data_IF_700002275327
#
_entry.id   IF_700002275327
#
_cell.length_a   1.000
_cell.length_b   1.000
_cell.length_c   1.000
_cell.angle_alpha   90.00
_cell.angle_beta   90.00
_cell.angle_gamma   90.00
#
_symmetry.space_group_name_H-M   'P 1'
#
loop_
_entity.id
_entity.type
_entity.pdbx_description
1 polymer ?
#
# COMPACT_ATOMS: atom_id res chain seq x y z
N UNK A 1 -0.01 -3.06 -21.33
CA UNK A 1 0.35 -2.77 -19.59
C UNK A 1 0.85 -1.65 -19.39
N UNK A 2 -0.61 -1.17 -18.63
CA UNK A 2 -0.89 0.32 -18.03
C UNK A 2 0.42 0.76 -17.31
N UNK A 3 0.50 0.32 -16.51
CA UNK A 3 2.08 0.89 -15.92
C UNK A 3 3.01 1.28 -16.45
N UNK A 4 3.61 1.39 -17.52
CA UNK A 4 4.14 1.87 -18.26
C UNK A 4 4.44 3.18 -18.63
N UNK A 5 2.94 3.93 -18.68
CA UNK A 5 2.31 5.44 -18.40
C UNK A 5 2.87 5.96 -17.26
N UNK A 6 3.24 5.24 -16.51
CA UNK A 6 3.73 6.44 -14.88
C UNK A 6 5.19 5.98 -14.96
N UNK A 7 6.11 5.92 -16.17
CA UNK A 7 7.53 5.52 -16.15
C UNK A 7 8.01 7.38 -16.99
N UNK A 8 9.19 7.61 -16.67
CA UNK A 8 9.49 8.52 -16.96
C UNK A 8 10.15 8.26 -18.40
N UNK A 9 10.08 8.93 -19.44
CA UNK A 9 10.56 8.72 -20.64
C UNK A 9 12.38 8.33 -20.74
N UNK A 10 13.28 8.63 -19.75
CA UNK A 10 14.24 8.25 -19.48
C UNK A 10 14.19 7.22 -19.12
N UNK A 11 13.52 6.48 -18.23
CA UNK A 11 13.50 5.40 -18.05
C UNK A 11 12.98 4.00 -18.73
N UNK A 12 11.76 4.62 -19.71
CA UNK A 12 11.40 4.20 -20.45
C UNK A 12 12.39 3.45 -22.20
N UNK A 13 13.39 4.84 -22.14
CA UNK A 13 14.19 4.91 -22.85
C UNK A 13 15.29 4.06 -22.70
N UNK A 14 15.30 3.58 -21.33
CA UNK A 14 16.82 2.80 -20.91
C UNK A 14 15.76 1.48 -21.34
N UNK A 15 14.09 0.81 -20.72
CA UNK A 15 13.65 -0.26 -20.75
C UNK A 15 13.85 -0.78 -22.25
N UNK A 16 13.34 0.19 -23.22
CA UNK A 16 13.62 -0.21 -24.16
C UNK A 16 14.95 -0.65 -24.86
N UNK A 17 16.09 -0.02 -24.43
CA UNK A 17 17.72 -0.26 -24.93
C UNK A 17 18.44 -1.49 -23.78
N UNK A 18 17.18 -2.26 -23.08
CA UNK A 18 18.02 -3.40 -22.41
C UNK A 18 17.90 -4.24 -23.23
N UNK A 19 19.14 -5.34 -23.29
CA UNK A 19 19.58 -6.43 -23.96
C UNK A 19 18.71 -7.43 -23.08
N UNK A 20 18.83 -7.86 -21.77
CA UNK A 20 18.28 -8.68 -21.12
C UNK A 20 17.33 -8.34 -20.11
N UNK A 21 16.88 -9.03 -19.68
CA UNK A 21 15.52 -8.63 -18.07
C UNK A 21 16.36 -8.43 -17.38
N UNK A 22 17.33 -8.84 -16.67
CA UNK A 22 18.33 -8.66 -15.55
C UNK A 22 18.75 -7.55 -15.70
N UNK A 23 19.18 -6.57 -16.27
CA UNK A 23 18.81 -5.03 -16.89
C UNK A 23 17.88 -4.14 -16.34
N UNK A 24 16.68 -4.12 -16.44
CA UNK A 24 15.99 -4.14 -16.41
C UNK A 24 15.05 -3.33 -14.80
N UNK A 25 15.61 -4.05 -13.80
CA UNK A 25 14.78 -4.36 -12.23
C UNK A 25 15.10 -2.45 -11.76
N UNK A 26 16.33 -2.52 -11.90
CA UNK A 26 16.93 -0.77 -11.38
C UNK A 26 16.22 0.21 -11.91
N UNK A 27 15.61 -0.11 -13.29
CA UNK A 27 14.80 0.58 -13.87
C UNK A 27 13.27 1.18 -13.90
N UNK A 28 12.88 0.06 -13.27
CA UNK A 28 11.33 -0.29 -12.67
C UNK A 28 10.78 0.27 -11.39
N UNK A 29 11.42 1.38 -10.70
CA UNK A 29 10.70 2.32 -9.60
C UNK A 29 9.76 2.88 -9.81
N UNK A 30 9.33 3.28 -10.95
CA UNK A 30 7.75 3.39 -11.50
C UNK A 30 6.51 2.20 -11.83
N UNK A 31 7.57 1.09 -11.88
CA UNK A 31 6.37 0.32 -12.31
C UNK A 31 6.22 -0.99 -10.47
N UNK A 32 7.17 -1.17 -10.22
CA UNK A 32 7.36 -2.16 -9.15
C UNK A 32 7.97 -1.20 -7.65
N UNK A 33 7.37 -1.27 -6.58
CA UNK A 33 8.36 -0.87 -5.35
C UNK A 33 9.10 -1.48 -5.12
N UNK A 34 10.71 -0.64 -5.60
CA UNK A 34 12.09 -1.01 -4.78
C UNK A 34 12.48 -2.79 -5.63
N UNK A 35 11.99 -3.34 -6.44
CA UNK A 35 12.58 -4.26 -7.23
C UNK A 35 14.27 -4.28 -6.99
N UNK A 36 15.09 -4.70 -6.44
CA UNK A 36 15.93 -4.94 -6.65
C UNK A 36 16.96 -5.69 -7.99
N UNK A 37 16.47 -7.34 -7.59
CA UNK A 37 17.08 -8.29 -8.95
C UNK A 37 15.81 -8.93 -9.30
N UNK A 38 15.81 -9.66 -10.49
CA UNK A 38 14.88 -10.93 -10.91
C UNK A 38 15.72 -11.96 -10.36
N UNK A 39 15.34 -12.75 -10.14
CA UNK A 39 16.08 -14.20 -9.78
C UNK A 39 15.92 -14.74 -10.84
N UNK A 40 16.75 -15.20 -12.17
CA UNK A 40 17.02 -16.08 -13.52
C UNK A 40 17.10 -17.19 -13.00
N UNK A 41 16.96 -18.08 -13.73
CA UNK A 41 17.54 -19.86 -13.59
C UNK A 41 16.67 -20.59 -14.70
N UNK A 42 17.57 -21.18 -15.82
CA UNK A 42 16.89 -21.16 -16.77
C UNK A 42 16.11 -20.95 -17.90
N UNK A 43 16.24 -19.78 -18.44
CA UNK A 43 15.56 -18.25 -19.17
C UNK A 43 14.09 -17.98 -18.21
N UNK A 44 14.32 -18.44 -17.06
CA UNK A 44 12.92 -17.72 -16.14
C UNK A 44 12.95 -17.28 -15.19
N UNK A 45 12.41 -16.37 -14.77
CA UNK A 45 12.29 -15.26 -13.68
C UNK A 45 11.35 -16.65 -12.18
N UNK A 46 12.29 -16.92 -11.61
CA UNK A 46 11.95 -18.25 -10.39
C UNK A 46 11.65 -16.79 -9.21
N UNK A 47 12.14 -15.90 -9.00
CA UNK A 47 11.86 -14.71 -7.70
C UNK A 47 12.09 -13.47 -8.14
N UNK A 48 11.84 -12.78 -7.08
CA UNK A 48 12.09 -11.40 -6.86
C UNK A 48 13.09 -10.91 -5.97
N UNK A 49 14.20 -10.22 -5.53
CA UNK A 49 14.47 -9.93 -4.81
C UNK A 49 14.03 -7.98 -4.50
N UNK A 50 13.90 -7.91 -3.64
CA UNK A 50 13.74 -5.56 -3.42
C UNK A 50 15.17 -5.41 -2.52
N UNK A 51 15.13 -3.98 -2.60
CA UNK A 51 16.42 -3.47 -2.07
C UNK A 51 16.54 -3.94 -0.55
N UNK A 52 15.28 -3.81 0.02
CA UNK A 52 15.58 -4.32 1.96
C UNK A 52 15.87 -5.55 1.53
N UNK A 53 16.44 -6.58 0.59
CA UNK A 53 16.71 -8.02 0.90
C UNK A 53 15.78 -8.95 0.53
N UNK A 54 14.35 -8.32 1.10
CA UNK A 54 13.33 -9.59 1.26
C UNK A 54 13.23 -10.29 -0.60
N UNK A 55 12.72 -11.68 -0.04
CA UNK A 55 12.89 -12.37 -1.48
C UNK A 55 11.00 -12.80 -1.60
N UNK A 56 11.07 -13.06 -2.92
CA UNK A 56 9.42 -13.49 -2.89
C UNK A 56 10.03 -15.07 -4.14
N UNK A 57 9.75 -16.38 -4.04
CA UNK A 57 9.69 -17.02 -4.94
C UNK A 57 8.10 -16.60 -5.67
N UNK A 58 8.58 -17.17 -6.91
CA UNK A 58 7.53 -17.23 -7.88
C UNK A 58 6.85 -18.45 -8.02
N UNK A 59 4.60 -18.35 -7.67
CA UNK A 59 4.39 -19.45 -7.98
C UNK A 59 3.83 -19.99 -9.01
N UNK A 60 4.24 -18.99 -10.24
CA UNK A 60 4.27 -18.89 -11.49
C UNK A 60 5.71 -18.66 -12.06
N UNK A 61 6.82 -19.26 -12.43
CA UNK A 61 7.82 -18.66 -12.48
C UNK A 61 7.56 -18.38 -14.24
N UNK A 62 8.13 -16.90 -14.52
CA UNK A 62 7.71 -16.46 -15.85
C UNK A 62 9.09 -16.37 -16.74
N UNK A 63 8.67 -16.74 -18.25
CA UNK A 63 10.05 -17.12 -19.01
C UNK A 63 10.11 -15.80 -19.44
N UNK A 64 11.40 -15.52 -19.53
CA UNK A 64 12.14 -14.06 -20.18
C UNK A 64 12.31 -13.86 -21.43
N UNK A 65 11.87 -15.15 -22.51
CA UNK A 65 11.61 -15.16 -23.78
C UNK A 65 10.00 -15.40 -24.28
N UNK A 66 9.71 -14.57 -24.98
CA UNK A 66 7.87 -15.32 -25.24
C UNK A 66 8.72 -14.43 -26.83
N UNK A 67 7.92 -15.72 -28.27
CA UNK A 67 8.85 -15.86 -29.35
C UNK A 67 9.12 -14.65 -30.29
N UNK A 68 10.17 -14.55 -31.04
CA UNK A 68 11.37 -13.45 -31.70
C UNK A 68 10.37 -12.76 -32.72
N UNK A 69 9.16 -13.09 -32.84
CA UNK A 69 8.72 -12.32 -34.00
C UNK A 69 7.78 -11.11 -34.17
N UNK A 70 7.76 -10.62 -32.49
CA UNK A 70 6.99 -9.21 -32.23
C UNK A 70 7.85 -8.22 -32.10
N UNK A 71 8.83 -8.46 -31.63
CA UNK A 71 9.70 -7.15 -31.29
C UNK A 71 10.05 -7.15 -29.65
N UNK A 72 11.39 -6.59 -29.42
CA UNK A 72 11.46 -6.89 -27.72
C UNK A 72 10.94 -6.18 -26.66
N UNK A 73 10.00 -4.62 -27.21
CA UNK A 73 9.32 -3.91 -27.00
C UNK A 73 8.15 -4.74 -26.50
N UNK A 74 7.23 -5.27 -27.43
CA UNK A 74 6.04 -6.38 -27.42
C UNK A 74 5.84 -7.23 -26.47
N UNK A 75 7.57 -8.00 -26.11
CA UNK A 75 7.97 -9.64 -25.46
C UNK A 75 8.47 -8.66 -23.79
N UNK A 76 8.76 -7.64 -24.02
CA UNK A 76 9.24 -6.99 -22.44
C UNK A 76 7.87 -6.55 -21.85
N UNK A 77 6.80 -6.15 -22.50
CA UNK A 77 5.57 -5.80 -22.04
C UNK A 77 4.89 -7.10 -21.66
N UNK A 78 5.05 -7.80 -22.03
CA UNK A 78 4.69 -9.33 -21.83
C UNK A 78 5.11 -9.99 -21.08
N UNK A 79 6.19 -9.98 -20.59
CA UNK A 79 7.13 -10.54 -19.49
C UNK A 79 6.60 -9.65 -17.92
N UNK A 80 6.48 -8.34 -18.65
CA UNK A 80 6.70 -7.66 -16.97
C UNK A 80 4.86 -7.54 -16.61
N UNK A 81 3.90 -7.47 -17.81
CA UNK A 81 2.59 -8.28 -17.51
C UNK A 81 2.30 -9.30 -16.82
N UNK A 82 3.13 -10.24 -16.99
CA UNK A 82 3.16 -11.83 -16.44
C UNK A 82 3.82 -11.95 -15.10
N UNK A 83 5.50 -11.21 -14.81
CA UNK A 83 5.70 -10.82 -13.53
C UNK A 83 4.61 -10.17 -12.54
N UNK A 84 3.76 -9.09 -12.99
CA UNK A 84 3.19 -8.84 -11.85
C UNK A 84 2.03 -9.40 -11.91
N UNK A 85 1.04 -10.27 -12.68
CA UNK A 85 0.35 -11.12 -12.15
C UNK A 85 0.61 -12.41 -11.53
N UNK A 86 2.04 -12.68 -11.84
CA UNK A 86 2.75 -13.99 -10.40
C UNK A 86 2.95 -13.47 -9.34
N UNK A 87 3.74 -12.30 -9.13
CA UNK A 87 3.88 -11.36 -8.32
C UNK A 87 2.48 -11.35 -6.95
N UNK A 88 1.34 -11.04 -7.62
CA UNK A 88 0.17 -11.18 -7.10
C UNK A 88 -0.25 -12.22 -6.53
N UNK A 89 -0.38 -12.92 -7.37
CA UNK A 89 -0.79 -14.54 -6.80
C UNK A 89 0.16 -15.18 -5.81
N UNK A 90 1.57 -14.76 -5.81
CA UNK A 90 2.68 -15.61 -4.89
C UNK A 90 2.16 -14.73 -3.79
N UNK A 91 2.37 -13.35 -3.82
CA UNK A 91 2.13 -12.43 -2.63
C UNK A 91 0.74 -13.48 -1.66
N UNK A 92 -0.69 -13.28 -2.57
CA UNK A 92 -1.97 -14.14 -1.67
C UNK A 92 -1.53 -15.24 -1.29
N UNK A 93 -1.06 -16.58 -2.18
CA UNK A 93 -0.82 -17.35 -1.53
C UNK A 93 -0.22 -17.44 -0.45
N UNK A 94 1.20 -17.03 -0.24
CA UNK A 94 2.29 -16.76 0.49
C UNK A 94 1.42 -16.55 1.74
N UNK A 95 0.80 -14.97 2.08
CA UNK A 95 -0.29 -14.93 3.12
C UNK A 95 -0.78 -16.13 3.44
N UNK A 96 -1.80 -16.75 2.59
CA UNK A 96 -2.63 -17.61 2.99
C UNK A 96 -2.45 -18.90 3.55
N UNK A 97 -1.30 -19.37 3.05
CA UNK A 97 -0.64 -20.73 3.68
C UNK A 97 0.13 -20.60 4.74
N UNK A 98 0.58 -18.67 5.01
CA UNK A 98 1.75 -18.54 6.09
C UNK A 98 0.17 -18.14 7.49
N UNK A 99 -0.65 -17.90 6.87
CA UNK A 99 -2.08 -18.29 7.89
C UNK A 99 -2.52 -19.03 8.60
N UNK A 100 -2.49 -20.11 7.46
CA UNK A 100 -2.87 -21.72 7.85
C UNK A 100 -2.11 -22.60 8.72
N UNK A 101 -0.62 -22.14 8.66
CA UNK A 101 0.24 -22.35 9.88
C UNK A 101 -0.05 -22.63 11.19
N UNK A 102 0.21 -23.01 11.68
CA UNK A 102 -0.07 -23.52 13.21
C UNK A 102 0.81 -22.28 14.01
N UNK A 103 1.43 -21.70 13.62
CA UNK A 103 2.55 -20.74 14.64
C UNK A 103 1.97 -19.60 15.05
N UNK A 104 0.58 -19.24 14.96
CA UNK A 104 -0.06 -18.16 16.02
C UNK A 104 0.64 -16.87 15.59
N UNK A 105 1.27 -16.07 16.55
CA UNK A 105 1.85 -15.05 16.28
C UNK A 105 3.17 -14.95 16.32
N UNK A 106 3.10 -16.54 16.51
CA UNK A 106 5.26 -16.68 16.11
C UNK A 106 5.96 -16.38 14.65
N UNK A 107 4.89 -16.18 13.85
CA UNK A 107 4.90 -15.64 12.33
C UNK A 107 6.00 -14.63 12.93
N UNK A 108 6.23 -13.55 13.26
CA UNK A 108 7.02 -12.67 13.82
C UNK A 108 8.47 -13.17 13.71
N UNK A 109 8.77 -13.73 14.25
CA UNK A 109 10.47 -14.37 14.04
C UNK A 109 10.78 -15.19 12.77
N UNK A 110 9.64 -15.31 11.95
CA UNK A 110 10.16 -16.08 10.84
C UNK A 110 10.76 -15.11 9.60
N UNK A 111 11.96 -14.48 9.41
CA UNK A 111 12.54 -13.74 9.36
C UNK A 111 13.41 -13.99 7.89
N UNK A 112 12.73 -15.28 7.42
CA UNK A 112 13.02 -15.61 5.89
C UNK A 112 11.78 -15.35 5.19
N UNK A 113 10.84 -14.87 5.78
CA UNK A 113 9.09 -14.30 4.87
C UNK A 113 9.46 -13.40 4.46
N UNK A 114 8.72 -12.39 3.05
CA UNK A 114 9.09 -10.85 3.50
C UNK A 114 8.47 -10.40 4.36
N UNK A 115 8.77 -8.83 5.17
CA UNK A 115 8.52 -8.22 5.67
C UNK A 115 6.72 -8.20 5.66
N UNK A 116 6.66 -7.41 4.51
CA UNK A 116 5.01 -7.23 4.18
C UNK A 116 4.32 -8.76 4.79
N UNK A 117 4.60 -9.80 4.60
CA UNK A 117 3.56 -10.63 4.47
C UNK A 117 3.72 -11.28 6.43
N UNK A 118 4.33 -10.86 7.08
CA UNK A 118 4.50 -11.04 8.36
C UNK A 118 3.83 -10.37 8.78
N UNK A 119 3.73 -8.72 8.43
CA UNK A 119 2.73 -7.73 9.14
C UNK A 119 1.37 -7.69 8.38
N UNK A 120 1.19 -8.44 7.47
CA UNK A 120 -0.20 -8.72 6.89
C UNK A 120 -1.39 -9.87 7.84
N UNK A 121 -0.44 -11.01 8.34
CA UNK A 121 -0.31 -11.91 9.05
C UNK A 121 -0.53 -12.04 10.29
N UNK A 122 0.54 -10.92 10.94
CA UNK A 122 0.26 -10.16 12.20
C UNK A 122 -1.13 -9.84 12.40
N UNK A 123 -1.78 -8.77 11.45
CA UNK A 123 -3.16 -8.02 11.70
C UNK A 123 -3.92 -9.54 11.66
N UNK A 124 -3.89 -10.40 10.94
CA UNK A 124 -5.09 -11.47 10.62
C UNK A 124 -5.34 -11.78 11.47
N UNK A 125 -4.07 -12.58 12.30
CA UNK A 125 -3.87 -13.60 13.10
C UNK A 125 -4.47 -12.73 14.67
N UNK A 126 -4.23 -11.62 14.90
CA UNK A 126 -4.45 -10.47 15.75
C UNK A 126 -6.36 -10.53 15.79
N UNK A 127 -6.72 -9.93 14.67
CA UNK A 127 -8.26 -10.02 14.62
C UNK A 127 -8.99 -10.94 15.03
N UNK A 128 -8.52 -12.81 14.36
CA UNK A 128 -8.97 -13.52 14.49
C UNK A 128 -8.80 -14.00 16.27
N UNK A 129 -8.03 -13.59 16.62
CA UNK A 129 -7.51 -13.72 18.05
C UNK A 129 -8.64 -13.07 19.05
N UNK A 130 -8.63 -11.73 18.81
CA UNK A 130 -9.64 -10.46 19.50
C UNK A 130 -10.97 -11.39 19.30
N UNK A 131 -11.54 -11.38 17.86
CA UNK A 131 -12.82 -11.88 17.78
C UNK A 131 -13.05 -13.40 18.63
N UNK A 132 -12.73 -14.22 18.40
CA UNK A 132 -13.14 -15.41 18.96
C UNK A 132 -13.09 -15.43 21.06
N UNK A 133 -11.72 -14.32 21.17
CA UNK A 133 -11.89 -14.20 22.81
C UNK A 133 -13.16 -13.41 22.92
N UNK A 134 -13.58 -12.22 22.31
CA UNK A 134 -14.59 -11.60 22.40
C UNK A 134 -16.14 -11.48 22.06
N UNK A 135 -16.08 -13.11 21.68
CA UNK A 135 -17.01 -13.93 21.51
C UNK A 135 -17.59 -15.28 22.99
N UNK A 136 -16.39 -15.33 23.17
CA UNK A 136 -16.44 -16.37 24.21
C UNK A 136 -16.03 -15.79 25.50
N UNK A 137 -15.46 -14.96 26.15
CA UNK A 137 -15.89 -13.59 27.40
C UNK A 137 -15.54 -12.39 27.00
N UNK A 138 -16.73 -11.93 26.37
CA UNK A 138 -16.98 -10.28 26.55
C UNK A 138 -16.32 -9.43 27.47
N UNK A 139 -15.76 -9.77 28.71
CA UNK A 139 -15.15 -8.85 29.68
C UNK A 139 -13.75 -9.00 29.91
N UNK A 140 -13.44 -10.02 29.66
CA UNK A 140 -12.04 -10.97 29.81
C UNK A 140 -11.03 -11.21 29.21
N UNK A 141 -11.60 -11.62 27.78
CA UNK A 141 -10.56 -12.41 26.28
C UNK A 141 -9.80 -11.51 26.11
N UNK A 142 -9.90 -10.35 26.09
CA UNK A 142 -8.54 -9.07 26.37
C UNK A 142 -7.26 -9.83 26.65
N UNK A 143 -7.41 -9.97 27.64
CA UNK A 143 -6.24 -10.34 28.86
C UNK A 143 -5.36 -11.42 28.06
N UNK A 144 -6.28 -12.76 27.66
CA UNK A 144 -4.75 -13.54 26.98
C UNK A 144 -4.28 -12.94 25.46
N UNK A 145 -5.11 -12.52 25.11
CA UNK A 145 -4.30 -11.78 24.09
C UNK A 145 -3.29 -10.55 24.05
N UNK A 146 -3.46 -9.90 25.59
CA UNK A 146 -2.37 -9.37 25.60
C UNK A 146 -1.12 -9.53 26.02
N UNK A 147 -1.58 -10.70 27.08
CA UNK A 147 -0.39 -11.69 27.29
C UNK A 147 0.44 -12.11 26.05
N UNK A 148 -0.56 -12.80 25.25
CA UNK A 148 0.94 -13.43 23.99
C UNK A 148 1.52 -12.10 23.68
N UNK A 149 0.84 -10.81 23.00
CA UNK A 149 1.56 -9.66 22.46
C UNK A 149 2.41 -9.05 23.88
N UNK A 150 2.76 -8.79 24.62
CA UNK A 150 3.53 -8.27 25.64
C UNK A 150 4.57 -9.81 25.74
N UNK A 151 3.81 -10.62 25.25
CA UNK A 151 5.59 -12.03 25.77
C UNK A 151 6.07 -12.10 24.22
N UNK A 152 5.42 -11.63 23.12
CA UNK A 152 6.17 -11.56 22.11
C UNK A 152 7.04 -9.68 21.82
N UNK A 153 6.52 -8.86 22.64
CA UNK A 153 7.50 -8.03 22.64
C UNK A 153 8.28 -8.07 23.16
N UNK A 154 8.46 -8.06 24.19
CA UNK A 154 9.79 -8.58 25.44
C UNK A 154 10.73 -9.79 24.66
N UNK A 155 10.02 -10.86 23.65
CA UNK A 155 11.15 -11.46 23.00
C UNK A 155 11.58 -10.51 21.56
N UNK A 156 10.73 -9.76 21.42
CA UNK A 156 11.43 -8.84 20.10
C UNK A 156 12.14 -7.88 20.88
N UNK A 157 12.01 -7.46 21.85
CA UNK A 157 13.44 -6.18 22.39
C UNK A 157 14.48 -6.80 22.47
N UNK A 158 14.17 -7.99 22.77
CA UNK A 158 15.69 -8.82 23.25
C UNK A 158 16.59 -9.16 22.17
N UNK A 159 15.24 -9.28 20.95
CA UNK A 159 16.63 -9.55 19.58
C UNK A 159 16.78 -8.22 19.33
N UNK A 160 16.07 -7.13 19.08
CA UNK A 160 16.50 -6.10 18.74
C UNK A 160 18.02 -5.63 19.39
N UNK A 161 17.78 -5.29 20.83
CA UNK A 161 19.10 -5.36 21.74
C UNK A 161 20.24 -5.91 21.77
N UNK A 162 20.14 -7.85 21.37
CA UNK A 162 21.45 -8.15 21.21
C UNK A 162 21.67 -8.82 19.64
N UNK A 163 20.90 -8.05 18.73
CA UNK A 163 21.28 -8.59 17.52
C UNK A 163 21.60 -7.47 17.12
N UNK A 164 22.01 -7.90 15.03
CA UNK A 164 22.33 -5.90 14.45
C UNK A 164 20.60 -5.27 14.44
N UNK A 165 21.48 -4.24 14.34
CA UNK A 165 20.11 -2.88 14.02
C UNK A 165 19.54 -3.29 12.61
N UNK A 166 18.26 -3.87 12.54
CA UNK A 166 17.74 -4.56 11.15
C UNK A 166 16.42 -3.66 11.53
N UNK A 167 16.23 -2.83 10.45
CA UNK A 167 14.56 -2.16 9.83
C UNK A 167 13.51 -3.23 9.82
N UNK A 168 13.73 -4.23 9.63
CA UNK A 168 12.39 -5.54 9.42
C UNK A 168 12.26 -5.87 11.15
N UNK A 169 13.27 -6.36 11.95
CA UNK A 169 13.11 -6.61 13.27
C UNK A 169 12.70 -5.32 13.92
N UNK A 170 13.12 -4.15 13.55
CA UNK A 170 12.09 -2.57 14.26
C UNK A 170 10.98 -2.37 13.91
N UNK A 171 10.55 -2.78 12.97
CA UNK A 171 9.50 -2.84 11.85
C UNK A 171 8.48 -3.82 12.63
N UNK A 172 8.63 -4.48 12.66
CA UNK A 172 7.84 -5.82 13.06
C UNK A 172 7.54 -5.62 14.66
N UNK A 173 8.29 -5.02 15.36
CA UNK A 173 8.27 -4.89 16.69
C UNK A 173 7.33 -3.42 16.82
N UNK A 174 8.07 -2.72 15.96
CA UNK A 174 6.82 -1.49 15.64
C UNK A 174 5.10 -1.68 16.10
N UNK A 175 4.98 -3.08 14.96
CA UNK A 175 3.41 -3.52 14.55
C UNK A 175 3.01 -4.38 15.78
N UNK A 176 3.68 -4.80 16.57
CA UNK A 176 3.51 -5.68 17.69
C UNK A 176 3.06 -4.89 18.47
N UNK A 177 4.15 -3.56 19.31
CA UNK A 177 3.96 -2.53 20.22
C UNK A 177 2.59 -2.34 19.87
N UNK A 178 1.86 -1.50 18.59
CA UNK A 178 0.60 -1.23 18.01
C UNK A 178 -0.14 -2.00 18.30
N UNK A 179 -0.21 -3.52 18.26
CA UNK A 179 -1.31 -4.62 18.52
C UNK A 179 -1.67 -4.07 20.13
N UNK A 180 -0.63 -4.12 20.60
CA UNK A 180 -0.82 -4.04 22.62
C UNK A 180 -1.28 -2.79 22.65
N UNK A 181 -1.23 -1.46 22.32
CA UNK A 181 -1.44 -0.35 22.14
C UNK A 181 -3.51 -0.30 21.57
N UNK A 182 -3.25 -1.37 21.01
CA UNK A 182 -4.99 -1.46 20.72
C UNK A 182 -5.61 -2.41 21.23
N UNK A 183 -5.25 -3.90 21.38
CA UNK A 183 -5.65 -4.63 22.41
C UNK A 183 -5.72 -3.87 23.54
N UNK A 184 -5.48 -3.34 24.30
CA UNK A 184 -5.44 -2.31 26.01
C UNK A 184 -6.64 -1.53 25.74
N UNK A 185 -7.05 -0.60 24.40
CA UNK A 185 -7.62 0.43 23.93
C UNK A 185 -8.77 -0.41 24.20
N UNK A 186 -9.20 -1.47 23.19
CA UNK A 186 -10.50 -1.64 23.33
C UNK A 186 -10.63 -3.10 24.65
N UNK A 187 -9.72 -2.79 25.48
CA UNK A 187 -10.18 -3.47 26.89
C UNK A 187 -11.74 -3.01 27.28
N UNK A 188 -12.54 -4.22 27.42
CA UNK A 188 -14.12 -4.12 27.49
C UNK A 188 -14.99 -3.76 26.47
N UNK A 189 -14.69 -4.04 24.94
CA UNK A 189 -15.28 -3.71 23.81
C UNK A 189 -16.32 -4.62 23.27
N UNK A 190 -17.13 -5.10 22.95
CA UNK A 190 -17.62 -6.29 22.22
C UNK A 190 -17.46 -6.50 20.77
N UNK A 191 -17.75 -6.98 19.80
CA UNK A 191 -17.47 -7.15 18.26
C UNK A 191 -18.51 -6.01 17.43
N UNK A 192 -19.54 -5.44 18.20
CA UNK A 192 -20.40 -4.58 17.82
C UNK A 192 -19.81 -3.10 18.45
N UNK A 193 -19.09 -3.25 19.22
CA UNK A 193 -18.46 -1.74 19.47
C UNK A 193 -18.02 -1.00 18.41
N UNK A 194 -18.43 0.66 18.46
CA UNK A 194 -17.65 1.31 17.64
C UNK A 194 -16.29 1.11 17.64
N UNK A 195 -15.80 1.13 18.86
CA UNK A 195 -14.17 1.16 18.93
C UNK A 195 -13.32 0.09 18.31
N UNK A 196 -14.22 -1.01 18.33
CA UNK A 196 -14.04 -2.31 17.58
C UNK A 196 -13.92 -2.21 16.20
N UNK A 197 -15.32 -1.58 15.79
CA UNK A 197 -15.79 -1.70 13.90
C UNK A 197 -14.56 -0.80 13.27
N UNK A 198 -14.06 0.67 14.32
CA UNK A 198 -13.05 1.61 13.58
C UNK A 198 -11.82 1.19 13.43
N UNK A 199 -11.54 -0.21 14.05
CA UNK A 199 -10.20 -0.72 13.94
C UNK A 199 -10.23 -1.11 12.35
N UNK A 200 -9.50 -1.15 11.55
CA UNK A 200 -8.87 -1.66 10.34
C UNK A 200 -8.96 -3.41 10.68
N UNK A 201 -9.66 -4.34 10.38
CA UNK A 201 -9.61 -5.64 10.46
C UNK A 201 -9.08 -6.06 9.18
N UNK A 202 -8.42 -7.33 8.72
CA UNK A 202 -8.11 -7.95 7.69
C UNK A 202 -8.75 -9.02 7.47
N UNK A 203 -9.61 -10.02 7.04
CA UNK A 203 -9.79 -11.01 7.00
C UNK A 203 -9.83 -11.97 5.62
N UNK A 204 -9.48 -13.40 5.88
CA UNK A 204 -8.69 -13.90 4.46
C UNK A 204 -10.45 -14.87 4.28
N UNK A 205 -10.80 -14.98 3.32
CA UNK A 205 -12.10 -15.45 2.82
C UNK A 205 -11.77 -16.83 2.14
N UNK A 206 -11.41 -17.94 2.40
CA UNK A 206 -11.30 -18.66 1.67
C UNK A 206 -11.92 -19.73 0.62
N UNK A 207 -13.36 -18.80 0.82
CA UNK A 207 -14.56 -19.30 0.08
C UNK A 207 -15.03 -18.84 -0.83
N UNK A 208 -14.63 -17.67 -0.90
CA UNK A 208 -14.85 -16.72 -2.22
C UNK A 208 -13.88 -16.67 -3.20
N UNK A 209 -14.69 -16.50 -4.50
CA UNK A 209 -14.07 -17.41 -5.69
C UNK A 209 -12.88 -15.89 -6.39
N UNK A 210 -13.01 -14.90 -5.91
CA UNK A 210 -12.25 -13.98 -6.56
C UNK A 210 -11.58 -12.82 -5.37
N UNK A 211 -10.36 -13.02 -5.02
CA UNK A 211 -9.40 -12.47 -3.84
C UNK A 211 -10.19 -12.32 -2.24
N UNK A 212 -9.43 -13.37 -1.26
CA UNK A 212 -10.27 -14.05 -0.55
C UNK A 212 -9.75 -12.70 0.60
N UNK A 213 -8.65 -11.96 0.58
CA UNK A 213 -8.48 -11.18 1.04
C UNK A 213 -9.05 -9.79 1.34
N UNK A 214 -9.36 -9.48 2.54
CA UNK A 214 -10.10 -8.24 2.87
C UNK A 214 -9.99 -7.15 3.94
N UNK A 215 -10.03 -6.01 3.50
CA UNK A 215 -9.33 -4.71 4.49
C UNK A 215 -10.90 -4.54 4.99
N UNK A 216 -11.50 -4.56 6.12
CA UNK A 216 -12.87 -3.70 6.66
C UNK A 216 -12.33 -2.96 7.34
N UNK A 217 -13.04 -1.85 7.16
CA UNK A 217 -12.73 -0.53 8.23
C UNK A 217 -14.40 -0.27 8.32
N UNK A 218 -15.17 -0.39 9.84
CA UNK A 218 -16.42 -0.14 9.68
C UNK A 218 -17.27 -1.19 9.05
N UNK A 219 -18.55 -0.62 8.05
CA UNK A 219 -19.26 -1.20 6.95
C UNK A 219 -17.91 -1.13 5.67
N UNK A 220 -17.66 -0.40 5.02
CA UNK A 220 -17.14 -0.85 4.23
C UNK A 220 -15.48 -1.45 4.26
N UNK A 221 -15.50 -2.45 2.86
CA UNK A 221 -14.69 -3.65 2.40
C UNK A 221 -13.70 -3.13 1.75
N UNK A 222 -12.50 -3.15 1.27
CA UNK A 222 -11.91 -3.13 0.45
C UNK A 222 -10.91 -4.51 0.17
N UNK A 223 -10.53 -4.59 -1.00
CA UNK A 223 -9.58 -5.56 -1.36
C UNK A 223 -8.45 -5.54 -1.19
N UNK A 224 -7.26 -6.52 -0.79
CA UNK A 224 -5.99 -6.29 -1.02
C UNK A 224 -5.04 -6.33 -1.77
N UNK A 225 -4.36 -5.34 -2.55
CA UNK A 225 -3.39 -5.80 -4.06
C UNK A 225 -2.96 -6.24 -4.06
N UNK A 226 -2.71 -6.87 -3.18
CA UNK A 226 -1.13 -8.05 -3.14
C UNK A 226 0.16 -7.43 -4.01
N UNK A 227 0.15 -6.19 -3.90
CA UNK A 227 1.60 -5.63 -4.86
C UNK A 227 2.87 -6.24 -4.03
N UNK A 228 3.83 -6.33 -4.49
CA UNK A 228 5.10 -6.93 -3.93
C UNK A 228 5.73 -5.03 -3.79
N UNK A 229 6.14 -4.80 -1.75
CA UNK A 229 6.48 -3.66 -1.82
C UNK A 229 7.47 -3.73 -0.43
N UNK A 230 8.35 -2.49 -1.30
CA UNK A 230 9.40 -2.34 -0.38
C UNK A 230 9.46 -1.23 0.64
N UNK A 231 9.15 -2.03 1.95
CA UNK A 231 9.21 -1.57 3.48
C UNK A 231 10.19 -1.09 3.82
N UNK A 232 10.66 0.64 4.44
CA UNK A 232 12.19 0.67 4.25
C UNK A 232 12.52 1.23 5.75
N UNK A 233 11.09 1.59 6.36
CA UNK A 233 11.41 2.40 7.54
C UNK A 233 10.23 1.53 8.75
N UNK A 234 10.55 1.76 10.04
CA UNK A 234 9.41 1.39 10.87
C UNK A 234 8.47 2.50 11.04
N UNK A 235 7.27 2.17 11.04
CA UNK A 235 5.71 3.00 10.89
C UNK A 235 5.38 3.00 12.22
N UNK A 236 5.10 3.98 13.00
CA UNK A 236 4.59 4.49 13.57
C UNK A 236 2.69 4.30 13.36
N UNK A 237 2.33 3.14 13.64
CA UNK A 237 0.78 2.98 13.48
C UNK A 237 -0.64 3.67 14.26
N UNK A 238 -0.05 4.63 15.21
CA UNK A 238 -1.60 5.15 16.07
C UNK A 238 -2.03 6.11 15.28
N UNK A 239 -1.59 7.38 14.51
CA UNK A 239 -1.97 8.20 13.99
C UNK A 239 -2.82 7.88 12.55
N UNK A 240 -2.23 6.46 12.24
CA UNK A 240 -2.30 6.10 10.80
C UNK A 240 -3.69 5.65 10.37
N UNK A 241 -4.08 4.76 11.27
CA UNK A 241 -5.71 3.98 11.23
C UNK A 241 -6.51 4.56 11.53
N UNK A 242 -6.60 5.99 11.59
CA UNK A 242 -7.90 6.71 11.83
C UNK A 242 -7.88 7.84 10.35
N UNK A 243 -6.97 7.38 9.92
CA UNK A 243 -6.69 8.16 8.01
C UNK A 243 -7.32 7.08 7.34
N UNK A 244 -7.04 5.64 7.69
CA UNK A 244 -7.59 4.64 6.72
C UNK A 244 -9.58 4.42 6.69
N UNK A 245 -10.31 5.10 7.93
CA UNK A 245 -11.40 6.12 7.69
C UNK A 245 -12.02 6.70 6.83
N UNK A 246 -10.98 7.62 6.47
CA UNK A 246 -11.35 8.81 5.56
C UNK A 246 -10.96 7.89 3.95
N UNK A 247 -10.24 7.33 3.95
CA UNK A 247 -9.57 6.85 2.65
C UNK A 247 -11.18 6.02 2.51
N UNK A 248 -11.21 5.10 3.33
CA UNK A 248 -12.54 3.60 2.78
C UNK A 248 -13.80 4.66 2.66
N UNK A 249 -14.28 5.29 3.52
CA UNK A 249 -15.43 6.46 2.97
C UNK A 249 -14.97 7.58 1.76
N UNK A 250 -14.21 7.71 1.51
CA UNK A 250 -13.70 8.16 0.15
C UNK A 250 -13.97 7.85 -0.87
N UNK A 251 -13.47 6.35 -0.65
CA UNK A 251 -13.37 4.97 -2.07
C UNK A 251 -15.01 4.77 -1.93
N UNK A 252 -16.12 4.47 -0.56
CA UNK A 252 -17.19 4.09 -0.24
C UNK A 252 -18.05 5.56 -1.27
N UNK A 253 -17.74 6.81 -1.50
CA UNK A 253 -18.23 8.15 -1.90
C UNK A 253 -17.56 8.38 -3.14
N UNK A 254 -16.67 7.32 -3.64
CA UNK A 254 -16.13 7.86 -5.37
C UNK A 254 -15.89 8.86 -5.35
N UNK A 255 -14.44 9.88 -3.95
CA UNK A 255 -14.26 10.72 -4.24
C UNK A 255 -12.90 10.53 -4.17
N UNK A 256 -11.91 11.73 -4.40
CA UNK A 256 -10.54 11.84 -4.08
C UNK A 256 -10.49 11.78 -2.57
N UNK A 257 -9.29 11.28 -2.02
CA UNK A 257 -8.74 12.31 -0.70
C UNK A 257 -7.79 13.34 -0.79
N UNK A 258 -8.23 14.18 0.05
CA UNK A 258 -7.22 15.39 0.38
C UNK A 258 -6.66 15.52 1.02
N UNK A 259 -5.23 14.72 1.55
CA UNK A 259 -4.34 15.07 3.05
C UNK A 259 -4.04 16.07 3.15
N UNK A 260 -3.96 16.81 4.10
CA UNK A 260 -3.70 17.97 4.64
C UNK A 260 -2.53 17.64 6.01
N UNK A 261 -1.76 18.10 6.27
CA UNK A 261 -0.82 18.91 7.63
C UNK A 261 0.55 17.92 7.47
N UNK A 262 1.02 17.39 8.55
CA UNK A 262 2.90 16.89 8.56
C UNK A 262 2.24 15.21 7.90
N UNK A 263 3.74 14.93 7.26
CA UNK A 263 4.61 14.10 6.45
C UNK A 263 3.38 13.47 5.94
N UNK A 264 2.63 14.58 4.92
CA UNK A 264 1.56 13.74 3.91
C UNK A 264 2.30 12.51 2.83
N UNK A 265 3.16 12.90 2.45
CA UNK A 265 3.69 11.76 1.38
C UNK A 265 4.17 10.58 2.07
N UNK A 266 4.53 10.31 3.14
CA UNK A 266 4.78 9.51 4.14
C UNK A 266 3.80 8.81 4.39
N UNK A 267 2.67 9.56 4.82
CA UNK A 267 1.17 8.80 5.09
C UNK A 267 1.13 8.52 4.12
N UNK A 268 0.73 8.76 3.01
CA UNK A 268 0.19 8.00 1.47
C UNK A 268 1.14 6.61 1.13
N UNK A 269 2.04 6.87 1.53
CA UNK A 269 3.36 5.55 1.47
C UNK A 269 2.75 4.56 2.45
N UNK A 270 2.47 4.60 3.82
CA UNK A 270 1.88 4.09 4.64
C UNK A 270 0.17 3.41 4.18
N UNK A 271 -0.81 4.33 4.06
CA UNK A 271 -2.00 3.75 3.58
C UNK A 271 -1.99 2.56 2.51
N UNK A 272 -1.19 3.15 1.19
CA UNK A 272 -0.89 2.31 0.06
C UNK A 272 -0.59 1.05 0.51
N UNK A 273 0.76 0.74 1.78
CA UNK A 273 1.54 -0.08 1.79
C UNK A 273 0.52 -1.02 2.37
N UNK A 274 -0.62 -0.18 3.84
CA UNK A 274 -1.78 -0.98 4.61
C UNK A 274 -2.26 -1.62 3.46
N UNK A 275 -2.77 -1.31 2.52
CA UNK A 275 -3.89 -2.01 1.48
C UNK A 275 -3.10 -2.95 0.29
N UNK A 276 -1.91 -3.01 0.08
CA UNK A 276 -0.88 -3.85 -0.75
C UNK A 276 -1.04 -3.16 -1.91
N UNK A 277 -1.11 -1.48 -1.84
CA UNK A 277 -1.22 -0.90 -3.50
C UNK A 277 -0.20 -0.12 -3.83
N UNK A 278 0.07 -0.55 -5.13
CA UNK A 278 1.82 0.96 -5.33
C UNK A 278 1.19 2.09 -5.45
N UNK A 279 2.00 3.04 -5.31
CA UNK A 279 1.66 4.35 -4.89
C UNK A 279 2.75 4.95 -6.02
N UNK A 280 1.77 5.83 -7.03
CA UNK A 280 2.83 6.97 -7.70
C UNK A 280 2.43 8.21 -7.28
N UNK A 281 3.77 8.83 -7.02
CA UNK A 281 3.82 10.31 -6.69
C UNK A 281 4.24 11.26 -7.38
N UNK A 282 3.03 12.46 -8.36
CA UNK A 282 3.19 13.40 -8.91
C UNK A 282 3.56 14.65 -7.78
N UNK A 283 4.39 15.27 -8.42
CA UNK A 283 4.45 16.43 -7.66
C UNK A 283 4.37 17.81 -8.80
N UNK A 284 3.70 18.52 -8.29
CA UNK A 284 2.77 19.71 -9.08
C UNK A 284 3.51 20.54 -8.98
N UNK A 285 3.71 21.83 -10.16
CA UNK A 285 4.61 22.89 -10.01
C UNK A 285 3.08 23.93 -11.40
N UNK A 286 3.59 25.12 -11.21
CA UNK A 286 3.38 26.27 -12.08
C UNK A 286 3.53 25.44 -13.68
N UNK A 287 4.78 24.92 -13.80
CA UNK A 287 5.37 23.99 -15.44
C UNK A 287 4.29 23.04 -15.47
N UNK A 288 3.95 22.08 -14.37
CA UNK A 288 3.31 20.99 -14.76
C UNK A 288 1.88 21.33 -16.02
N UNK A 289 2.48 20.21 -16.94
CA UNK A 289 1.05 20.26 -18.14
C UNK A 289 0.03 19.35 -18.09
N UNK A 290 -1.03 19.09 -18.24
CA UNK A 290 -1.78 18.09 -18.54
C UNK A 290 -1.38 17.59 -19.65
N UNK A 291 -0.59 17.25 -19.95
CA UNK A 291 0.19 15.89 -21.35
C UNK A 291 0.84 15.14 -20.06
N UNK A 292 1.47 15.59 -19.43
CA UNK A 292 2.52 14.20 -18.40
C UNK A 292 1.47 13.90 -17.29
N UNK A 293 0.48 14.98 -17.24
CA UNK A 293 -0.51 14.42 -15.69
C UNK A 293 -1.22 13.20 -15.98
N UNK A 294 -1.80 13.76 -17.33
CA UNK A 294 -3.10 13.16 -18.10
C UNK A 294 -2.27 11.96 -18.15
N UNK A 295 -1.18 11.24 -19.51
CA UNK A 295 -0.42 9.98 -18.80
C UNK A 295 -0.45 9.07 -17.70
N UNK A 296 -0.08 9.81 -16.48
CA UNK A 296 0.29 9.10 -15.38
C UNK A 296 -0.70 8.79 -15.02
N UNK A 297 -1.76 9.56 -14.92
CA UNK A 297 -3.13 9.57 -14.52
C UNK A 297 -4.03 7.97 -15.48
N UNK A 298 -3.76 8.38 -16.50
CA UNK A 298 -4.32 7.15 -17.04
C UNK A 298 -3.51 5.49 -16.50
N UNK A 299 -2.62 5.67 -16.60
CA UNK A 299 -1.45 4.31 -16.07
C UNK A 299 -1.93 4.01 -15.02
N UNK A 300 -2.00 4.46 -13.62
CA UNK A 300 -2.77 4.75 -12.63
C UNK A 300 -4.01 4.11 -12.38
N UNK A 301 -4.90 5.06 -13.05
CA UNK A 301 -6.02 4.48 -13.13
C UNK A 301 -6.71 3.23 -13.82
N UNK A 302 -5.87 2.70 -14.98
CA UNK A 302 -5.69 1.53 -15.78
C UNK A 302 -5.00 0.22 -14.79
N UNK A 303 -4.09 0.67 -14.12
CA UNK A 303 -3.22 -0.53 -13.27
C UNK A 303 -4.07 -0.66 -12.11
N UNK A 304 -5.03 0.42 -11.66
CA UNK A 304 -5.24 0.33 -10.21
C UNK A 304 -3.95 0.74 -9.17
N UNK A 305 -3.59 1.53 -9.22
CA UNK A 305 -2.31 1.98 -8.73
C UNK A 305 -3.05 3.59 -8.16
N UNK A 306 -2.69 3.59 -6.26
CA UNK A 306 -2.90 4.63 -6.40
C UNK A 306 -2.01 5.79 -6.69
N UNK A 307 -2.88 7.24 -6.85
CA UNK A 307 -2.02 8.35 -7.39
C UNK A 307 -1.99 9.50 -6.55
N UNK A 308 -0.67 10.01 -5.83
CA UNK A 308 -0.57 11.37 -5.24
C UNK A 308 -0.20 12.35 -5.96
N UNK A 309 -1.46 13.63 -6.25
CA UNK A 309 -0.79 14.75 -6.68
C UNK A 309 -0.53 15.69 -5.25
N UNK A 310 0.86 15.90 -4.93
CA UNK A 310 1.96 16.52 -4.19
C UNK A 310 1.65 17.79 -5.05
N UNK A 311 1.16 19.07 -3.50
CA UNK A 311 1.14 20.48 -3.84
C UNK A 311 0.02 20.74 -5.02
N UNK A 312 -1.08 20.21 -5.18
CA UNK A 312 -2.21 20.34 -6.33
C UNK A 312 -2.74 21.95 -6.08
N UNK A 313 -2.16 22.65 -5.54
CA UNK A 313 -2.56 23.80 -5.72
C UNK A 313 -1.11 25.05 -6.05
N UNK A 314 -0.03 24.80 -6.14
CA UNK A 314 0.92 24.93 -7.43
C UNK A 314 0.28 24.67 -8.62
N UNK A 315 -0.12 23.76 -9.56
CA UNK A 315 -0.65 23.93 -10.96
C UNK A 315 -1.15 25.01 -11.22
N UNK A 316 -0.90 25.23 -12.55
CA UNK A 316 -1.51 25.95 -13.09
C UNK A 316 -3.13 25.84 -13.27
N UNK A 317 -3.82 26.94 -13.69
CA UNK A 317 -5.43 27.08 -13.37
C UNK A 317 -5.61 25.99 -14.82
N UNK A 318 -5.00 25.98 -16.17
CA UNK A 318 -5.76 25.19 -17.01
C UNK A 318 -5.64 23.45 -16.77
N UNK A 319 -4.34 23.34 -15.76
CA UNK A 319 -4.44 21.98 -15.15
C UNK A 319 -5.73 21.35 -14.19
N UNK A 320 -5.68 22.48 -13.03
CA UNK A 320 -6.80 22.44 -12.27
C UNK A 320 -8.09 22.17 -12.70
N UNK A 321 -8.58 22.80 -14.00
CA UNK A 321 -9.79 23.25 -14.84
C UNK A 321 -10.49 21.73 -15.20
N UNK A 322 -9.06 21.11 -16.05
CA UNK A 322 -9.23 19.48 -16.77
C UNK A 322 -9.50 18.51 -16.03
N UNK A 323 -9.20 18.69 -14.51
CA UNK A 323 -8.59 17.69 -13.55
C UNK A 323 -10.06 17.96 -12.97
N UNK A 324 -10.96 19.14 -12.65
CA UNK A 324 -12.10 19.21 -11.87
C UNK A 324 -12.80 18.40 -12.75
N UNK A 325 -13.11 18.38 -14.36
CA UNK A 325 -13.91 17.90 -15.25
C UNK A 325 -13.41 16.08 -14.94
N UNK A 326 -12.68 15.79 -15.12
CA UNK A 326 -12.34 14.31 -14.44
C UNK A 326 -12.80 13.75 -13.27
N UNK A 327 -12.77 14.78 -11.98
CA UNK A 327 -13.35 14.18 -10.79
C UNK A 327 -14.76 14.35 -10.87
N UNK A 328 -15.65 15.30 -11.63
CA UNK A 328 -16.88 15.86 -11.75
C UNK A 328 -17.75 14.37 -12.45
N UNK A 329 -16.86 13.64 -13.19
CA UNK A 329 -17.24 12.54 -14.15
C UNK A 329 -16.56 11.54 -13.08
N UNK A 330 -16.05 10.77 -11.93
CA UNK A 330 -15.51 10.21 -11.33
C UNK A 330 -16.22 8.91 -10.57
N UNK A 331 -17.28 9.45 -10.22
CA UNK A 331 -18.68 8.48 -9.94
C UNK A 331 -19.09 7.57 -10.93
N UNK A 332 -19.28 8.41 -11.78
CA UNK A 332 -19.75 7.70 -13.54
C UNK A 332 -18.59 7.13 -14.23
N UNK A 333 -17.41 7.50 -14.24
CA UNK A 333 -16.49 6.10 -14.56
C UNK A 333 -16.47 5.24 -13.82
N UNK A 334 -16.39 5.47 -12.60
CA UNK A 334 -16.54 4.04 -11.49
C UNK A 334 -17.28 3.12 -11.72
N UNK A 335 -18.86 3.47 -12.16
CA UNK A 335 -19.74 2.74 -12.76
C UNK A 335 -19.67 2.18 -14.25
N UNK A 336 -18.97 2.90 -15.19
CA UNK A 336 -18.48 2.47 -16.17
C UNK A 336 -17.69 1.72 -16.19
N UNK A 337 -16.64 1.14 -15.25
CA UNK A 337 -15.37 0.91 -15.77
C UNK A 337 -14.43 1.47 -16.84
N UNK A 338 -14.77 3.10 -16.98
CA UNK A 338 -14.39 3.67 -17.78
C UNK A 338 -13.77 5.35 -17.79
N UNK A 339 -12.56 5.86 -17.74
CA UNK A 339 -12.32 6.80 -17.13
C UNK A 339 -12.13 8.10 -18.34
N UNK A 340 -12.97 9.01 -18.34
CA UNK A 340 -12.67 9.85 -19.65
C UNK A 340 -11.48 10.88 -19.39
N UNK A 341 -10.93 11.08 -20.01
CA UNK A 341 -9.79 12.07 -19.99
C UNK A 341 -9.82 13.04 -21.06
N UNK A 342 -10.27 14.13 -20.45
CA UNK A 342 -9.90 15.46 -21.61
C UNK A 342 -8.60 15.32 -22.64
N UNK A 343 -8.78 15.29 -23.89
CA UNK A 343 -7.46 15.75 -25.30
C UNK A 343 -7.18 13.74 -24.91
N UNK A 344 -7.47 12.64 -24.64
CA UNK A 344 -7.20 11.66 -24.72
C UNK A 344 -7.95 10.27 -24.66
N UNK A 345 -7.84 9.31 -25.17
CA UNK A 345 -8.69 8.18 -25.48
C UNK A 345 -9.29 7.58 -24.62
N UNK A 346 -10.81 7.35 -24.28
CA UNK A 346 -11.01 6.94 -22.78
C UNK A 346 -10.14 5.32 -22.25
N UNK A 347 -9.54 5.94 -20.85
CA UNK A 347 -9.09 4.85 -20.29
C UNK A 347 -9.62 3.60 -19.74
N UNK A 348 -9.54 2.59 -19.54
CA UNK A 348 -10.19 1.60 -18.53
C UNK A 348 -10.29 1.99 -16.80
N UNK A 349 -11.05 1.89 -16.48
CA UNK A 349 -10.61 2.10 -14.72
C UNK A 349 -10.88 1.17 -13.88
N UNK A 350 -9.83 0.93 -13.02
CA UNK A 350 -9.70 -0.18 -12.04
C UNK A 350 -10.46 0.18 -10.69
N UNK A 351 -11.42 -0.90 -10.06
CA UNK A 351 -12.10 -0.51 -9.10
C UNK A 351 -11.34 0.22 -8.08
N UNK A 352 -10.10 -0.58 -7.70
CA UNK A 352 -8.96 0.10 -6.50
C UNK A 352 -8.43 1.45 -6.83
N UNK A 353 -8.63 1.78 -7.53
CA UNK A 353 -7.98 3.21 -8.40
C UNK A 353 -7.89 4.17 -7.67
N UNK A 354 -6.83 4.77 -6.39
CA UNK A 354 -7.44 6.10 -5.66
C UNK A 354 -7.02 7.04 -6.06
N UNK A 355 -7.33 8.25 -5.82
CA UNK A 355 -6.69 9.51 -6.04
C UNK A 355 -6.71 10.37 -4.44
N UNK A 356 -5.36 10.61 -4.35
CA UNK A 356 -4.46 11.41 -3.13
C UNK A 356 -4.58 12.91 -3.96
N UNK A 357 -4.33 13.42 -2.93
CA UNK A 357 -3.76 14.70 -3.30
C UNK A 357 -3.26 15.30 -1.62
N UNK A 358 -2.55 16.11 -2.15
CA UNK A 358 -1.96 16.98 -0.80
C UNK A 358 -1.89 18.19 -1.55
N UNK A 359 -1.96 19.60 -0.19
CA UNK A 359 -2.03 21.07 -0.56
C UNK A 359 -0.58 21.27 -0.20
N UNK A 360 -0.34 22.50 -0.95
CA UNK A 360 1.09 23.27 -0.13
C UNK A 360 0.45 24.33 0.86
N UNK A 361 1.10 24.81 1.82
CA UNK A 361 0.30 25.02 3.10
C UNK A 361 0.92 26.78 3.29
N UNK A 362 1.92 27.13 2.54
CA UNK A 362 2.09 28.35 1.87
C UNK A 362 1.33 29.62 1.70
N UNK A 363 1.36 30.71 2.60
CA UNK A 363 0.22 31.53 2.52
C UNK A 363 -0.17 32.53 1.61
N UNK A 364 1.07 32.22 0.12
CA UNK A 364 0.68 32.78 -0.97
C UNK A 364 0.20 31.78 -2.41
N UNK A 365 -0.01 30.94 -1.88
CA UNK A 365 -0.44 29.50 -2.64
C UNK A 365 -2.23 30.28 -2.60
N UNK A 366 -2.29 30.02 -4.09
CA UNK A 366 -4.31 29.88 -4.34
C UNK A 366 -4.82 29.10 -3.45
N UNK A 367 -6.28 29.15 -3.24
CA UNK A 367 -6.85 28.23 -2.77
C UNK A 367 -7.51 27.37 -4.22
N UNK A 368 -7.60 26.26 -3.65
CA UNK A 368 -8.30 25.08 -4.97
C UNK A 368 -9.58 25.72 -5.51
N UNK A 369 -9.77 25.58 -6.31
CA UNK A 369 -11.39 26.18 -6.90
C UNK A 369 -12.69 25.25 -6.68
N UNK A 370 -13.46 25.71 -5.68
CA UNK A 370 -14.67 25.29 -5.10
C UNK A 370 -15.26 24.15 -5.32
N UNK A 371 -15.13 23.84 -6.72
CA UNK A 371 -15.76 22.34 -7.47
C UNK A 371 -15.00 21.35 -7.12
N UNK A 372 -13.40 21.68 -7.45
CA UNK A 372 -12.52 20.75 -7.38
C UNK A 372 -12.07 20.09 -5.59
N UNK A 373 -12.29 21.30 -5.39
CA UNK A 373 -12.16 21.39 -3.52
C UNK A 373 -13.14 19.98 -2.91
N UNK A 374 -14.25 20.31 -3.37
CA UNK A 374 -15.55 19.29 -2.72
C UNK A 374 -15.51 17.85 -3.59
N UNK A 375 -14.63 17.61 -5.12
CA UNK A 375 -14.47 16.54 -5.31
C UNK A 375 -13.36 15.21 -4.08
N UNK A 376 -12.73 16.35 -3.29
CA UNK A 376 -11.95 15.36 -2.67
C UNK A 376 -12.42 15.34 -0.73
N UNK A 377 -12.72 14.29 -0.12
CA UNK A 377 -12.49 13.59 1.16
C UNK A 377 -11.34 14.67 1.60
N UNK A 378 -11.61 16.23 2.89
CA UNK A 378 -10.48 16.28 3.87
C UNK A 378 -10.34 15.08 4.91
N UNK A 379 -8.71 14.81 4.77
CA UNK A 379 -8.21 14.01 5.78
C UNK A 379 -6.90 14.47 6.48
N UNK A 380 -7.31 14.84 7.55
CA UNK A 380 -6.55 15.52 8.54
C UNK A 380 -5.03 15.17 8.97
N UNK A 381 -4.18 15.39 8.82
CA UNK A 381 -2.59 14.22 9.20
C UNK A 381 -2.01 15.25 10.62
N UNK A 382 -2.71 14.95 11.57
CA UNK A 382 -2.21 15.37 12.72
C UNK A 382 -1.13 15.09 13.19
N UNK A 383 0.00 15.74 13.39
CA UNK A 383 1.13 16.00 13.83
C UNK A 383 0.75 15.03 15.10
N UNK A 384 1.95 13.76 15.57
CA UNK A 384 1.87 13.09 16.32
C UNK A 384 2.84 14.25 17.48
N UNK A 385 2.62 14.07 19.12
CA UNK A 385 3.66 14.25 19.79
C UNK A 385 4.89 14.01 19.92
N UNK A 386 5.65 15.09 19.68
CA UNK A 386 6.99 14.49 19.05
C UNK A 386 7.92 13.77 20.12
N UNK A 387 7.90 14.45 21.27
CA UNK A 387 8.46 13.62 21.98
C UNK A 387 7.75 11.82 22.03
N UNK A 388 6.61 11.78 22.11
CA UNK A 388 5.41 10.08 21.99
C UNK A 388 6.27 9.29 20.82
N UNK A 389 6.58 10.65 19.81
CA UNK A 389 7.10 9.66 18.33
C UNK A 389 8.80 9.26 18.31
N UNK A 390 9.67 10.07 18.78
CA UNK A 390 11.03 9.86 19.30
C UNK A 390 11.02 8.63 20.34
N UNK A 391 10.26 8.41 21.47
CA UNK A 391 10.39 7.96 22.30
C UNK A 391 9.61 6.17 21.86
N UNK A 392 8.98 6.16 20.91
CA UNK A 392 8.25 5.41 20.07
C UNK A 392 9.36 4.95 19.38
N UNK A 393 9.80 5.40 18.50
CA UNK A 393 10.95 4.96 17.58
C UNK A 393 12.27 4.60 18.36
N UNK A 394 12.69 5.17 19.35
CA UNK A 394 13.76 4.78 19.85
C UNK A 394 13.34 3.39 20.26
N UNK A 395 12.48 3.13 21.44
CA UNK A 395 12.19 1.38 21.91
C UNK A 395 12.20 0.84 20.83
N UNK A 396 11.43 0.89 19.41
CA UNK A 396 11.53 0.03 18.82
C UNK A 396 13.11 -0.80 17.77
N UNK A 397 14.26 0.48 17.94
CA UNK A 397 15.48 0.26 17.98
C UNK A 397 16.16 0.01 19.04
N UNK A 398 15.57 -0.58 20.37
CA UNK A 398 15.85 -1.15 21.24
C UNK A 398 16.51 -0.40 22.35
N UNK A 399 16.29 1.49 22.26
CA UNK A 399 16.27 2.06 23.11
C UNK A 399 15.70 2.11 24.72
N UNK A 400 15.90 2.34 25.79
CA UNK A 400 15.22 2.53 26.99
C UNK A 400 14.95 3.93 27.79
#
# INVERSE_FOLDING_TARGET
>A
FPKLFMVSNFDLAHILSAQRIQDVPPKLNGLFEGIDIFQVDHECIQGITLKTGDTLVLVHPVACTTPERDGWFVDIVHVLMSVDASIKLSIEQLIATTCQNSDGMQVAYKLDLPLQVILVVLQIKWVAMMEAEMDNQPLNGHDHVLEVLLALEKGLIHKVRTGPTDVKMATILAKVVSLVHHTKALAQCSTRSFDWLSQPRRYLHYARPKSAHVIQVLDTEMHYQNEFLCIRQPQSNVSTDKMLYSVFMSMRHLRGVMLQGFHMVHTAVYLTQYIGASLVVEVLSKESTWTTLGHVLKGAAASGSWLLLHRMNDASSSVLSILTQVMVHFAASHALHVLHLPQYPKAELHPSFALLCTLNSHRTCAPLPTSLSAAFMPCSVVQPCLLQYTMSTLYVFGFT
#
